data_IF_509259026590
#
_entry.id   IF_509259026590
#
_cell.length_a   1.000
_cell.length_b   1.000
_cell.length_c   1.000
_cell.angle_alpha   90.00
_cell.angle_beta   90.00
_cell.angle_gamma   90.00
#
_symmetry.space_group_name_H-M   'P 1'
#
loop_
_entity.id
_entity.type
_entity.pdbx_description
1 polymer ?
#
# COMPACT_ATOMS: atom_id res chain seq x y z
N UNK A 1 2.38 -8.17 8.28
CA UNK A 1 3.24 -7.57 8.96
C UNK A 1 2.37 -6.84 10.36
N UNK A 2 3.03 -6.63 11.34
CA UNK A 2 1.92 -5.77 12.03
C UNK A 2 2.28 -4.30 11.17
N UNK A 3 1.34 -2.95 11.80
CA UNK A 3 0.92 -2.19 10.95
C UNK A 3 2.41 -1.31 10.81
N UNK A 4 3.23 -0.99 11.71
CA UNK A 4 5.22 -0.29 10.97
C UNK A 4 5.53 -1.00 9.81
N UNK A 5 5.38 -2.08 9.93
CA UNK A 5 5.90 -3.11 8.66
C UNK A 5 4.91 -2.74 7.60
N UNK A 6 4.01 -2.83 7.70
CA UNK A 6 3.13 -2.19 6.54
C UNK A 6 2.98 -0.69 5.95
N UNK A 7 3.26 0.13 6.96
CA UNK A 7 3.44 1.32 6.07
C UNK A 7 4.65 1.49 5.74
N UNK A 8 5.72 0.78 6.02
CA UNK A 8 7.27 0.60 5.88
C UNK A 8 7.33 0.68 3.81
N UNK A 9 6.75 -0.99 4.16
CA UNK A 9 6.46 -1.07 2.59
C UNK A 9 6.01 -0.58 1.90
N UNK A 10 4.95 -0.09 2.05
CA UNK A 10 3.72 1.31 1.35
C UNK A 10 4.39 2.23 0.69
N UNK A 11 5.32 2.86 2.05
CA UNK A 11 6.30 4.29 1.82
C UNK A 11 7.40 3.70 0.86
N UNK A 12 7.98 2.33 0.90
CA UNK A 12 9.24 2.23 -0.28
C UNK A 12 8.28 1.38 -1.51
N UNK A 13 7.01 1.40 -1.72
CA UNK A 13 6.53 1.30 -3.23
C UNK A 13 6.06 2.77 -3.53
N UNK A 14 5.33 3.25 -2.87
CA UNK A 14 5.19 5.31 -3.32
C UNK A 14 6.37 5.82 -3.54
N UNK A 15 7.48 5.47 -2.85
CA UNK A 15 8.50 6.48 -3.20
C UNK A 15 8.60 6.78 -4.58
N UNK A 16 9.10 5.77 -5.63
CA UNK A 16 9.34 6.11 -7.12
C UNK A 16 7.88 6.93 -7.36
N UNK A 17 6.98 6.97 -7.20
CA UNK A 17 5.65 8.43 -7.67
C UNK A 17 6.35 9.35 -6.91
N UNK A 18 5.87 9.05 -5.66
CA UNK A 18 6.28 10.64 -5.15
C UNK A 18 7.27 11.93 -5.87
N UNK A 19 8.85 10.87 -6.24
CA UNK A 19 9.84 11.15 -6.89
C UNK A 19 9.41 11.99 -7.89
N UNK A 20 8.69 11.10 -8.83
CA UNK A 20 7.95 11.71 -10.15
C UNK A 20 7.05 12.75 -10.07
N UNK A 21 6.38 12.97 -9.24
CA UNK A 21 5.37 14.13 -8.76
C UNK A 21 5.66 15.09 -8.20
N UNK A 22 6.97 15.23 -7.45
CA UNK A 22 7.72 16.14 -7.37
C UNK A 22 8.44 17.05 -8.35
N UNK A 23 9.43 15.75 -9.20
CA UNK A 23 10.31 16.46 -10.18
C UNK A 23 9.10 17.08 -11.17
N UNK A 24 7.58 16.51 -11.60
CA UNK A 24 6.95 17.33 -12.09
C UNK A 24 6.46 18.48 -11.77
N UNK A 25 6.34 18.87 -10.28
CA UNK A 25 6.11 19.80 -10.08
C UNK A 25 4.75 20.22 -9.10
N UNK A 26 4.38 18.94 -8.73
CA UNK A 26 3.15 18.59 -8.33
C UNK A 26 3.65 17.87 -6.65
N UNK A 27 4.37 18.77 -5.97
CA UNK A 27 4.54 18.07 -4.06
C UNK A 27 3.43 17.98 -3.84
N UNK A 28 2.17 18.81 -3.73
CA UNK A 28 1.13 18.43 -2.92
C UNK A 28 0.54 17.15 -3.58
N UNK A 29 0.43 17.01 -4.98
CA UNK A 29 -0.08 15.36 -5.10
C UNK A 29 0.67 14.66 -4.23
N UNK A 30 1.90 14.68 -4.29
CA UNK A 30 3.29 13.51 -3.89
C UNK A 30 2.69 13.15 -2.30
N UNK A 31 2.22 14.54 -1.65
CA UNK A 31 2.01 14.47 0.25
C UNK A 31 1.07 13.87 -0.29
N UNK A 32 -0.18 14.22 -0.69
CA UNK A 32 -1.37 13.37 -0.63
C UNK A 32 -1.37 11.86 -1.28
N UNK A 33 -0.78 11.52 -2.06
CA UNK A 33 -1.01 10.43 -2.60
C UNK A 33 -0.04 9.33 -1.40
N UNK A 34 1.21 10.13 -0.64
CA UNK A 34 1.56 8.76 0.09
C UNK A 34 0.64 9.42 1.27
N UNK A 35 0.07 10.09 1.66
CA UNK A 35 -0.97 10.43 2.87
C UNK A 35 -1.94 9.06 2.83
N UNK A 36 -2.86 9.03 1.48
CA UNK A 36 -3.53 8.12 1.01
C UNK A 36 -3.19 7.05 1.08
N UNK A 37 -1.88 6.50 0.88
CA UNK A 37 -1.32 5.04 0.81
C UNK A 37 -0.72 4.46 2.17
N UNK A 38 -0.69 5.10 2.68
CA UNK A 38 -0.39 5.17 4.67
C UNK A 38 -1.79 4.50 5.35
N UNK A 39 -2.68 5.69 4.78
CA UNK A 39 -4.43 5.45 5.61
C UNK A 39 -5.32 4.31 4.94
N UNK A 40 -4.61 3.96 3.82
CA UNK A 40 -5.22 3.07 3.03
C UNK A 40 -4.95 1.65 3.03
N UNK A 41 -3.73 1.13 3.89
CA UNK A 41 -2.83 0.13 4.02
C UNK A 41 -3.07 -0.85 4.68
N UNK A 42 -3.64 -0.38 5.80
CA UNK A 42 -4.32 -1.15 6.99
C UNK A 42 -5.73 -1.70 7.09
N UNK A 43 -6.22 -1.45 5.54
CA UNK A 43 -8.07 -2.05 5.47
C UNK A 43 -7.61 -2.94 5.33
N UNK A 44 -7.17 -4.32 4.79
CA UNK A 44 -7.50 -5.75 4.66
C UNK A 44 -7.50 -6.17 5.77
N UNK A 45 -6.86 -5.50 7.11
CA UNK A 45 -6.51 -6.05 8.19
C UNK A 45 -7.69 -5.68 9.60
N UNK A 46 -8.67 -4.75 8.94
CA UNK A 46 -9.62 -4.55 9.74
C UNK A 46 -10.80 -5.54 9.63
N UNK A 47 -10.15 -6.72 8.85
CA UNK A 47 -11.10 -8.42 9.02
C UNK A 47 -10.88 -8.98 10.11
N UNK A 48 -9.81 -8.44 10.76
CA UNK A 48 -9.22 -9.16 12.07
C UNK A 48 -9.91 -8.41 13.50
N UNK A 49 -10.94 -6.96 13.07
CA UNK A 49 -11.54 -6.80 14.14
C UNK A 49 -12.94 -7.43 13.90
N UNK A 50 -13.26 -7.81 12.94
CA UNK A 50 -14.69 -8.69 13.20
C UNK A 50 -14.58 -10.21 12.84
N UNK A 51 -15.78 -11.32 13.00
CA UNK A 51 -15.94 -12.40 13.31
C UNK A 51 -16.64 -12.88 11.45
N UNK A 52 -17.34 -11.56 11.21
CA UNK A 52 -18.10 -11.70 9.52
C UNK A 52 -16.78 -11.88 8.55
N UNK A 53 -15.69 -11.37 8.95
CA UNK A 53 -14.64 -11.59 7.54
C UNK A 53 -13.63 -12.83 8.07
N UNK A 54 -13.05 -13.80 7.31
CA UNK A 54 -12.41 -14.41 7.81
C UNK A 54 -10.64 -13.48 7.23
N UNK A 55 -9.84 -13.33 8.31
CA UNK A 55 -8.47 -13.31 8.14
C UNK A 55 -8.17 -13.86 6.81
N UNK A 56 -7.17 -12.89 5.92
CA UNK A 56 -6.70 -13.29 4.79
C UNK A 56 -7.32 -14.40 3.81
N UNK A 57 -8.57 -13.71 3.99
CA UNK A 57 -9.98 -14.05 3.04
C UNK A 57 -10.01 -12.98 1.74
N UNK A 58 -11.28 -12.55 1.51
CA UNK A 58 -11.54 -11.58 0.42
C UNK A 58 -10.70 -10.25 0.88
N UNK A 59 -10.31 -9.79 1.26
CA UNK A 59 -9.72 -8.62 1.83
C UNK A 59 -8.02 -8.45 1.63
N UNK A 60 -7.33 -9.90 1.80
CA UNK A 60 -6.51 -10.12 1.33
C UNK A 60 -5.90 -10.75 -0.52
N UNK A 61 -6.75 -10.42 -1.27
CA UNK A 61 -6.90 -10.21 -2.61
C UNK A 61 -6.58 -9.18 -3.76
N UNK A 62 -6.14 -9.70 -4.54
CA UNK A 62 -6.04 -8.85 -5.59
C UNK A 62 -7.36 -7.99 -6.62
N UNK A 63 -8.22 -8.52 -6.44
CA UNK A 63 -9.89 -8.22 -6.60
C UNK A 63 -9.84 -7.33 -5.71
N UNK A 64 -9.69 -7.33 -4.66
CA UNK A 64 -9.63 -6.33 -3.41
C UNK A 64 -9.34 -5.12 -3.48
N UNK A 65 -7.92 -5.00 -4.27
CA UNK A 65 -6.98 -4.25 -4.42
C UNK A 65 -7.68 -3.51 -5.75
N UNK A 66 -7.87 -4.27 -6.28
CA UNK A 66 -9.11 -3.18 -7.45
C UNK A 66 -9.66 -2.26 -7.12
N UNK A 67 -10.78 -3.06 -6.06
CA UNK A 67 -12.16 -2.78 -5.77
C UNK A 67 -11.74 -1.34 -4.87
N UNK A 68 -10.78 -1.91 -3.72
CA UNK A 68 -10.54 -0.06 -3.19
C UNK A 68 -9.60 0.91 -4.15
N UNK A 69 -8.86 0.43 -4.82
CA UNK A 69 -8.51 1.28 -6.16
C UNK A 69 -9.63 2.08 -7.02
N UNK A 70 -10.90 1.41 -7.18
CA UNK A 70 -11.64 1.90 -7.88
C UNK A 70 -12.78 2.81 -6.97
N UNK A 71 -12.61 2.59 -5.88
CA UNK A 71 -13.61 3.51 -4.72
C UNK A 71 -12.75 4.51 -4.76
N UNK A 72 -11.52 4.58 -4.24
CA UNK A 72 -10.12 5.50 -3.84
C UNK A 72 -10.26 6.75 -5.80
N UNK A 73 -10.26 6.08 -6.67
CA UNK A 73 -11.03 6.73 -8.07
C UNK A 73 -12.20 7.56 -8.21
N UNK A 74 -13.16 6.63 -7.89
CA UNK A 74 -14.29 7.44 -7.83
C UNK A 74 -14.54 8.66 -6.96
N UNK A 75 -13.94 8.57 -5.51
CA UNK A 75 -13.77 9.81 -4.81
C UNK A 75 -13.04 10.77 -5.43
N UNK A 76 -11.81 10.09 -5.93
CA UNK A 76 -10.79 11.43 -6.22
C UNK A 76 -11.78 12.19 -7.68
N UNK A 77 -12.30 11.52 -8.64
CA UNK A 77 -13.17 12.17 -9.39
C UNK A 77 -14.09 12.81 -9.04
N UNK A 78 -15.08 13.01 -7.58
CA UNK A 78 -15.95 13.50 -7.52
C UNK A 78 -15.54 15.02 -6.73
N UNK A 79 -14.11 14.64 -6.30
CA UNK A 79 -13.57 15.77 -5.36
C UNK A 79 -12.55 16.86 -6.66
N UNK A 80 -12.36 16.37 -7.84
CA UNK A 80 -11.11 16.94 -8.42
C UNK A 80 -11.07 16.22 -9.90
N UNK A 81 -12.14 15.51 -10.73
CA UNK A 81 -12.05 15.39 -11.98
C UNK A 81 -11.17 14.00 -12.24
N UNK A 82 -11.02 13.81 -13.78
CA UNK A 82 -10.46 12.42 -14.21
C UNK A 82 -8.92 12.44 -13.97
N UNK A 83 -8.06 13.56 -13.54
CA UNK A 83 -6.82 13.41 -13.41
C UNK A 83 -6.91 12.55 -11.48
N UNK A 84 -7.66 13.48 -10.81
CA UNK A 84 -7.83 13.52 -9.39
C UNK A 84 -8.19 11.83 -9.23
N UNK A 85 -8.84 11.05 -10.12
CA UNK A 85 -9.71 10.12 -10.42
C UNK A 85 -8.41 8.75 -10.75
N UNK A 86 -8.08 9.12 -11.35
CA UNK A 86 -6.49 8.27 -12.32
C UNK A 86 -5.54 8.22 -11.01
N UNK A 87 -5.45 9.76 -10.26
CA UNK A 87 -4.44 9.01 -9.23
C UNK A 87 -5.02 8.43 -8.08
N UNK A 88 -6.60 8.40 -7.55
CA UNK A 88 -7.02 7.95 -6.89
C UNK A 88 -6.99 5.96 -6.37
N UNK A 89 -7.42 5.70 -7.79
CA UNK A 89 -7.26 4.31 -8.19
C UNK A 89 -5.71 4.10 -8.41
N UNK A 90 -4.94 4.46 -8.69
CA UNK A 90 -3.23 4.11 -8.62
C UNK A 90 -2.76 3.98 -6.89
N UNK A 91 -2.76 5.23 -6.40
CA UNK A 91 -2.50 5.01 -4.92
C UNK A 91 -3.31 4.21 -3.94
N UNK A 92 -5.02 3.85 -4.21
CA UNK A 92 -5.72 3.15 -4.14
C UNK A 92 -5.54 1.68 -3.93
N UNK A 93 -5.12 1.04 -5.10
CA UNK A 93 -4.53 -0.07 -5.56
C UNK A 93 -3.19 -0.34 -5.19
N UNK A 94 -2.43 0.50 -5.22
CA UNK A 94 -0.86 0.58 -4.53
C UNK A 94 -0.95 0.09 -2.88
N UNK A 95 -1.70 0.82 -2.04
CA UNK A 95 -2.28 0.78 -0.94
C UNK A 95 -2.16 -0.61 -0.06
N UNK A 96 -3.25 -1.18 -1.31
CA UNK A 96 -3.27 -2.45 -1.07
C UNK A 96 -2.56 -3.84 -1.26
N UNK A 97 -1.86 -3.56 -2.68
CA UNK A 97 -1.04 -4.27 -2.84
C UNK A 97 0.32 -4.36 -2.21
N UNK A 98 0.85 -3.11 -1.59
CA UNK A 98 1.58 -3.17 -0.91
C UNK A 98 0.91 -4.02 0.89
N UNK A 99 0.21 -3.93 1.28
CA UNK A 99 -0.02 -4.49 1.72
C UNK A 99 -0.45 -5.64 1.95
N UNK A 100 -0.65 -7.12 0.70
CA UNK A 100 0.14 -8.01 -0.17
C UNK A 100 1.42 -8.09 0.20
N UNK A 101 2.02 -7.26 -0.30
CA UNK A 101 3.12 -7.57 -0.61
C UNK A 101 3.85 -7.91 0.83
N UNK A 102 3.79 -7.03 1.92
CA UNK A 102 4.14 -7.20 3.03
C UNK A 102 3.83 -8.53 3.49
N UNK A 103 2.65 -8.95 3.35
CA UNK A 103 2.26 -10.22 4.11
C UNK A 103 2.44 -11.29 3.30
N UNK A 104 2.97 -11.55 1.79
CA UNK A 104 3.99 -12.37 1.40
C UNK A 104 5.04 -12.36 2.25
N UNK A 105 5.78 -11.64 2.81
CA UNK A 105 6.69 -11.73 3.51
C UNK A 105 7.24 -12.53 4.81
N UNK A 106 5.66 -12.65 5.03
CA UNK A 106 5.57 -13.90 6.36
C UNK A 106 5.08 -14.57 6.27
N UNK A 107 5.29 -16.08 7.42
CA UNK A 107 4.80 -17.04 7.08
C UNK A 107 3.53 -17.21 6.68
N UNK A 108 2.52 -17.01 7.22
CA UNK A 108 1.22 -17.17 6.82
C UNK A 108 0.94 -16.82 5.67
N UNK A 109 1.30 -15.62 4.72
CA UNK A 109 1.34 -15.58 2.97
C UNK A 109 -0.04 -15.20 2.98
N UNK A 110 -0.23 -14.72 1.83
CA UNK A 110 -1.78 -14.56 1.07
C UNK A 110 -2.00 -15.53 -0.15
N UNK A 111 -3.68 -15.59 -0.47
CA UNK A 111 -3.96 -15.80 -1.24
C UNK A 111 -4.68 -14.87 -2.48
N UNK A 112 -4.07 -14.47 -3.14
CA UNK A 112 -4.02 -13.14 -4.09
C UNK A 112 -4.95 -13.50 -5.20
N UNK A 113 -5.41 -14.50 -5.83
CA UNK A 113 -6.80 -14.77 -6.52
C UNK A 113 -8.07 -15.74 -5.60
N UNK A 114 -7.56 -15.74 -4.85
CA UNK A 114 -8.96 -16.06 -4.24
C UNK A 114 -10.31 -15.49 -4.61
N UNK A 115 -11.75 -16.11 -4.40
CA UNK A 115 -11.86 -17.70 -4.48
C UNK A 115 -11.24 -18.35 -5.43
N UNK A 116 -11.01 -17.96 -6.79
CA UNK A 116 -10.80 -18.51 -7.68
C UNK A 116 -9.71 -19.48 -8.14
N UNK A 117 -8.64 -19.38 -6.97
CA UNK A 117 -7.41 -20.06 -6.53
C UNK A 117 -7.30 -19.82 -4.96
N UNK A 118 -6.79 -21.26 -4.86
CA UNK A 118 -6.54 -21.36 -2.80
C UNK A 118 -5.02 -21.48 -2.92
N UNK A 119 -3.68 -21.32 -4.19
CA UNK A 119 -2.98 -21.25 -3.97
C UNK A 119 -2.06 -20.01 -2.86
N UNK A 120 -1.19 -20.41 -2.08
CA UNK A 120 -0.85 -19.63 -1.17
C UNK A 120 0.34 -18.83 -1.52
N UNK A 121 0.36 -17.55 -1.49
CA UNK A 121 1.77 -17.03 -1.53
C UNK A 121 2.67 -16.66 -0.70
N UNK A 122 3.89 -16.80 -0.07
CA UNK A 122 4.50 -16.44 0.76
C UNK A 122 5.88 -17.00 0.63
N UNK A 123 6.59 -16.19 0.86
CA UNK A 123 8.48 -15.97 0.97
C UNK A 123 8.76 -16.54 2.37
N UNK A 124 8.12 -16.46 3.53
CA UNK A 124 8.47 -17.26 4.45
C UNK A 124 9.94 -16.73 4.90
N UNK A 125 10.09 -15.53 5.26
CA UNK A 125 11.15 -14.97 5.48
C UNK A 125 11.28 -14.56 6.78
N UNK A 126 10.09 -13.77 7.80
CA UNK A 126 10.30 -13.52 8.60
C UNK A 126 9.04 -13.42 9.34
N UNK A 127 8.84 -13.86 10.80
CA UNK A 127 7.16 -13.89 11.15
C UNK A 127 6.86 -12.77 11.26
N UNK A 128 5.48 -12.28 11.59
CA UNK A 128 5.17 -10.72 11.46
C UNK A 128 5.20 -9.97 12.94
N UNK A 129 5.52 -10.99 13.97
CA UNK A 129 5.45 -10.72 15.13
C UNK A 129 6.83 -9.76 15.29
N UNK A 130 8.13 -9.80 14.02
CA UNK A 130 9.37 -9.83 14.61
C UNK A 130 9.01 -8.15 14.45
N UNK A 131 9.84 -7.67 15.89
CA UNK A 131 9.30 -6.61 15.94
C UNK A 131 10.38 -5.10 15.55
N UNK A 132 11.50 -5.89 15.11
CA UNK A 132 12.75 -5.63 14.38
C UNK A 132 12.55 -5.35 12.71
N UNK A 133 12.09 -6.21 12.58
CA UNK A 133 11.67 -6.34 11.09
C UNK A 133 10.93 -5.15 10.64
N UNK A 134 9.46 -4.99 11.41
CA UNK A 134 8.41 -4.52 11.43
C UNK A 134 9.50 -2.34 11.35
N UNK A 135 10.40 -2.25 12.23
CA UNK A 135 10.64 -1.20 12.75
C UNK A 135 11.60 -0.81 11.40
N UNK A 136 12.11 -1.71 10.61
CA UNK A 136 13.56 -1.86 9.89
C UNK A 136 12.52 -1.35 8.48
N UNK A 137 11.66 -2.24 8.42
CA UNK A 137 10.98 -2.28 6.82
C UNK A 137 9.88 -0.71 7.13
N UNK A 138 9.52 -0.16 8.60
CA UNK A 138 9.25 1.65 8.87
C UNK A 138 10.54 2.43 8.02
N UNK A 139 11.31 2.46 9.09
CA UNK A 139 12.73 3.32 8.61
C UNK A 139 12.96 3.48 7.09
N UNK A 140 13.12 1.87 6.67
CA UNK A 140 13.50 1.99 5.47
C UNK A 140 12.05 2.83 4.49
N UNK A 141 11.29 2.57 4.49
CA UNK A 141 10.42 2.96 3.77
C UNK A 141 10.22 4.67 3.87
N UNK A 142 10.36 5.02 5.36
CA UNK A 142 10.75 6.19 5.55
C UNK A 142 11.51 6.94 4.27
N UNK A 143 12.68 6.44 4.78
CA UNK A 143 14.07 6.89 4.07
C UNK A 143 13.69 6.99 2.90
N UNK A 144 13.15 6.07 1.84
CA UNK A 144 12.98 5.61 0.74
C UNK A 144 12.08 7.15 0.06
N UNK A 145 11.16 7.16 0.93
CA UNK A 145 9.86 8.67 0.52
C UNK A 145 10.60 9.51 0.98
N UNK A 146 11.85 9.35 1.80
CA UNK A 146 12.02 11.19 2.41
C UNK A 146 13.26 11.35 1.27
N UNK A 147 14.14 10.16 0.36
CA UNK A 147 15.11 10.48 -0.24
C UNK A 147 14.56 10.33 -1.61
N UNK A 148 13.53 10.16 -1.78
CA UNK A 148 12.57 10.17 -3.51
C UNK A 148 12.08 11.44 -3.46
N UNK A 149 11.61 12.09 -2.62
CA UNK A 149 11.16 13.73 -2.20
C UNK A 149 12.31 14.48 -2.50
N UNK A 150 13.60 14.43 -1.79
CA UNK A 150 14.10 15.10 -2.21
C UNK A 150 15.38 14.83 -3.51
N UNK A 151 15.40 13.70 -3.92
CA UNK A 151 15.70 13.35 -5.77
C UNK A 151 14.59 14.29 -6.26
N UNK A 152 13.68 14.27 -5.94
CA UNK A 152 12.11 14.87 -6.91
C UNK A 152 13.09 16.33 -6.86
N UNK A 153 12.99 17.12 -6.16
CA UNK A 153 13.35 18.25 -6.01
C UNK A 153 14.60 18.87 -6.81
N UNK A 154 15.93 17.87 -6.54
CA UNK A 154 16.94 17.75 -7.33
C UNK A 154 16.64 17.77 -8.98
N UNK A 155 16.03 17.42 -9.26
CA UNK A 155 15.25 16.50 -10.77
C UNK A 155 14.65 17.77 -11.66
N UNK A 156 13.65 18.99 -11.29
CA UNK A 156 13.35 19.59 -11.89
C UNK A 156 14.00 21.16 -11.98
#
# INVERSE_FOLDING_TARGET
>A
MYQPGHCGVALTLYAPICCVLVAAGSPTFALLGGGVTVALTMIPDLDTRTNRLRHRGATHTVAFAGAVGVLSGLVGGILGGTTVAEFGLLVGTLAIVAHLLADVITPMGVRPFWPLSGRTFTLDIVPASDVRANVLLFVLGVSAAGGAWTLGHLLR
#
